data_IF_945567999764
#
_entry.id   IF_945567999764
#
_cell.length_a   1.000
_cell.length_b   1.000
_cell.length_c   1.000
_cell.angle_alpha   90.00
_cell.angle_beta   90.00
_cell.angle_gamma   90.00
#
_symmetry.space_group_name_H-M   'P 1'
#
loop_
_entity.id
_entity.type
_entity.pdbx_description
1 polymer ?
#
# COMPACT_ATOMS: atom_id res chain seq x y z
N UNK A 1 0.96 9.76 14.06
CA UNK A 1 1.63 8.43 13.33
C UNK A 1 2.78 8.42 12.43
N UNK A 2 3.21 7.34 12.51
CA UNK A 2 4.76 6.90 11.95
C UNK A 2 4.71 6.33 10.03
N UNK A 3 4.79 7.78 9.88
CA UNK A 3 4.76 7.59 8.50
C UNK A 3 6.55 6.86 8.03
N UNK A 4 5.81 5.67 7.79
CA UNK A 4 7.04 5.21 6.38
C UNK A 4 7.95 5.85 5.67
N UNK A 5 9.38 6.45 5.71
CA UNK A 5 9.97 7.15 4.91
C UNK A 5 11.08 5.95 3.78
N UNK A 6 10.72 5.85 2.53
CA UNK A 6 12.22 5.26 1.88
C UNK A 6 12.44 6.06 0.74
N UNK A 7 13.72 5.84 0.85
CA UNK A 7 14.46 6.62 -0.79
C UNK A 7 13.57 8.26 -1.05
N UNK A 8 13.33 8.93 -0.38
CA UNK A 8 12.77 9.54 -0.54
C UNK A 8 10.75 9.65 -0.72
N UNK A 9 10.63 8.75 -0.81
CA UNK A 9 9.43 8.42 -1.11
C UNK A 9 8.25 8.33 0.50
N UNK A 10 6.85 8.51 0.39
CA UNK A 10 6.36 8.26 1.89
C UNK A 10 5.67 6.97 1.92
N UNK A 11 5.64 6.14 2.47
CA UNK A 11 5.31 5.09 2.45
C UNK A 11 3.52 4.60 3.38
N UNK A 12 2.64 4.37 3.10
CA UNK A 12 1.10 4.40 3.39
C UNK A 12 0.55 3.08 3.41
N UNK A 13 1.15 2.58 4.42
CA UNK A 13 0.04 0.74 4.15
C UNK A 13 -1.43 0.94 4.36
N UNK A 14 -2.10 0.08 3.79
CA UNK A 14 -3.53 0.90 3.65
C UNK A 14 -4.54 -0.72 3.75
N UNK A 15 -4.52 -1.22 5.27
CA UNK A 15 -4.81 -2.54 5.63
C UNK A 15 -6.64 -2.54 5.63
N UNK A 16 -7.03 -3.32 4.64
CA UNK A 16 -8.79 -3.38 4.86
C UNK A 16 -8.79 -4.67 5.32
N UNK A 17 -10.25 -5.10 5.64
CA UNK A 17 -11.06 -6.61 5.16
C UNK A 17 -11.48 -6.91 4.25
N UNK A 18 -11.07 -8.34 3.39
CA UNK A 18 -11.06 -8.95 2.62
C UNK A 18 -12.93 -9.06 2.37
N UNK A 19 -13.47 -9.44 3.06
CA UNK A 19 -15.20 -9.69 2.83
C UNK A 19 -15.11 -8.39 4.03
N UNK A 20 -16.01 -6.73 3.75
CA UNK A 20 -17.02 -6.05 4.39
C UNK A 20 -18.11 -7.15 5.74
N UNK A 21 -17.32 -6.90 6.55
CA UNK A 21 -18.35 -7.83 7.24
C UNK A 21 -19.97 -7.54 7.41
N UNK A 22 -20.65 -8.72 6.68
CA UNK A 22 -21.99 -8.52 6.36
C UNK A 22 -23.02 -8.75 7.83
N UNK A 23 -23.64 -7.46 7.80
CA UNK A 23 -24.77 -7.59 9.11
C UNK A 23 -25.53 -8.75 9.29
N UNK A 24 -24.97 -9.48 10.48
CA UNK A 24 -25.96 -10.65 10.91
C UNK A 24 -24.87 -11.43 10.84
N UNK A 25 -23.93 -12.00 10.51
CA UNK A 25 -22.69 -13.12 10.64
C UNK A 25 -21.63 -13.35 11.51
N UNK A 26 -21.32 -14.36 12.20
CA UNK A 26 -20.06 -14.44 13.55
C UNK A 26 -19.63 -13.84 12.35
N UNK A 27 -18.45 -12.78 12.61
CA UNK A 27 -17.49 -12.51 12.08
C UNK A 27 -16.20 -13.28 11.54
N UNK A 28 -16.56 -13.54 10.27
CA UNK A 28 -15.39 -15.12 9.25
C UNK A 28 -14.18 -13.92 9.75
N UNK A 29 -13.58 -14.26 10.52
CA UNK A 29 -12.43 -14.04 10.47
C UNK A 29 -11.33 -15.13 9.57
N UNK A 30 -11.80 -16.00 8.96
CA UNK A 30 -11.67 -16.86 7.46
C UNK A 30 -11.61 -16.24 6.68
N UNK A 31 -12.25 -14.65 6.59
CA UNK A 31 -12.14 -14.05 5.05
C UNK A 31 -10.69 -13.43 4.73
N UNK A 32 -9.90 -13.69 5.71
CA UNK A 32 -8.12 -12.25 5.61
C UNK A 32 -8.25 -10.64 5.37
N UNK A 33 -7.90 -10.52 5.26
CA UNK A 33 -7.52 -9.46 4.92
C UNK A 33 -6.52 -9.10 3.77
N UNK A 34 -6.87 -7.71 2.95
CA UNK A 34 -6.27 -7.37 1.57
C UNK A 34 -5.07 -6.45 2.07
N UNK A 35 -4.50 -6.04 1.32
CA UNK A 35 -3.34 -5.11 1.07
C UNK A 35 -3.50 -3.97 0.41
N UNK A 36 -3.39 -2.66 0.48
CA UNK A 36 -2.88 -1.42 -0.38
C UNK A 36 -2.01 -0.70 0.32
N UNK A 37 -1.23 0.07 -0.36
CA UNK A 37 -0.13 0.69 -0.31
C UNK A 37 -0.43 2.08 -1.20
N UNK A 38 -0.24 3.19 -0.31
CA UNK A 38 -0.10 4.47 -1.09
C UNK A 38 1.50 5.08 -0.95
N UNK A 39 2.25 5.03 -2.43
CA UNK A 39 3.03 5.82 -1.84
C UNK A 39 3.10 7.14 -2.25
N UNK A 40 3.88 7.92 -1.81
CA UNK A 40 3.85 9.39 -1.75
C UNK A 40 5.24 9.87 -2.10
N UNK A 41 5.75 10.89 -3.70
CA UNK A 41 6.55 11.68 -3.76
C UNK A 41 6.46 12.98 -3.05
N UNK A 42 7.16 13.09 -2.25
CA UNK A 42 6.96 14.97 -1.86
C UNK A 42 8.26 15.89 -2.11
N UNK A 43 7.90 16.56 -3.72
CA UNK A 43 8.53 17.19 -4.17
C UNK A 43 9.07 18.37 -3.49
N UNK A 44 10.32 19.22 -3.21
CA UNK A 44 11.27 19.49 -2.53
C UNK A 44 10.28 21.33 -2.58
N UNK A 45 9.26 21.56 -3.59
CA UNK A 45 8.25 22.71 -4.04
C UNK A 45 6.57 22.62 -3.04
N UNK A 46 6.53 21.82 -2.29
CA UNK A 46 5.21 21.23 -1.60
C UNK A 46 3.74 21.90 -2.34
N UNK A 47 4.32 21.58 -3.62
CA UNK A 47 2.87 22.39 -4.36
C UNK A 47 2.32 20.80 -5.42
N UNK A 48 3.06 20.01 -5.60
CA UNK A 48 2.95 18.44 -6.09
C UNK A 48 3.26 17.65 -5.54
N UNK A 49 2.47 17.02 -4.58
CA UNK A 49 2.89 15.07 -3.83
C UNK A 49 2.18 14.43 -4.99
N UNK A 50 3.11 13.98 -5.90
CA UNK A 50 2.78 12.87 -6.68
C UNK A 50 2.60 11.65 -5.93
N UNK A 51 1.11 10.99 -5.97
CA UNK A 51 1.19 9.91 -4.69
C UNK A 51 0.26 8.93 -5.71
N UNK A 52 0.46 7.52 -5.60
CA UNK A 52 0.21 6.36 -6.18
C UNK A 52 -0.33 5.40 -5.39
N UNK A 53 -1.45 4.49 -5.75
CA UNK A 53 -1.86 3.55 -4.99
C UNK A 53 -1.60 2.68 -5.50
N UNK A 54 -0.97 1.39 -4.96
CA UNK A 54 -0.69 0.20 -5.34
C UNK A 54 -1.33 -0.94 -4.40
N UNK A 55 -2.15 -1.30 -4.86
CA UNK A 55 -3.02 -2.91 -4.49
C UNK A 55 -2.35 -3.84 -4.58
N UNK A 56 -2.17 -4.74 -3.17
CA UNK A 56 -1.55 -6.16 -3.54
C UNK A 56 -2.62 -7.29 -3.63
N UNK A 57 -2.01 -7.55 -5.27
CA UNK A 57 -2.94 -8.75 -5.95
C UNK A 57 -2.17 -9.86 -5.28
N UNK A 58 -2.32 -10.05 -4.46
CA UNK A 58 -1.69 -11.72 -3.85
C UNK A 58 -3.14 -12.80 -4.40
N UNK A 59 -2.69 -14.03 -4.46
CA UNK A 59 -3.39 -14.91 -4.90
C UNK A 59 -4.35 -15.31 -3.61
N UNK A 60 -4.23 -15.21 -2.57
CA UNK A 60 -4.79 -15.12 -1.32
C UNK A 60 -5.03 -13.98 -0.61
N UNK A 61 -6.18 -13.76 0.42
CA UNK A 61 -6.00 -12.68 1.36
C UNK A 61 -5.16 -13.11 2.45
N UNK A 62 -4.23 -12.03 3.35
CA UNK A 62 -3.73 -12.21 4.69
C UNK A 62 -4.46 -12.82 5.68
N UNK A 63 -3.74 -13.49 6.65
CA UNK A 63 -4.36 -14.06 7.56
C UNK A 63 -4.82 -13.21 8.90
N UNK A 64 -3.21 -12.18 8.57
CA UNK A 64 -3.29 -10.84 9.77
C UNK A 64 -3.27 -9.69 9.26
N UNK A 65 -3.83 -8.55 9.83
CA UNK A 65 -3.58 -7.31 9.18
C UNK A 65 -1.92 -6.90 9.37
N UNK A 66 -1.06 -7.41 10.07
CA UNK A 66 0.12 -7.60 10.58
C UNK A 66 1.08 -8.20 9.49
N UNK A 67 0.43 -9.29 8.90
CA UNK A 67 0.54 -9.42 7.49
C UNK A 67 1.02 -9.06 6.17
N UNK A 68 -0.35 -8.21 6.16
CA UNK A 68 -0.63 -7.52 4.93
C UNK A 68 0.06 -6.59 5.20
N UNK A 69 0.15 -5.06 6.30
CA UNK A 69 0.97 -4.18 6.22
C UNK A 69 2.40 -4.84 6.17
N UNK A 70 3.42 -5.67 6.85
CA UNK A 70 4.36 -6.01 6.49
C UNK A 70 4.57 -6.29 4.82
N UNK A 71 3.53 -6.94 4.24
CA UNK A 71 3.74 -7.18 2.43
C UNK A 71 3.68 -5.92 1.96
N UNK A 72 2.85 -4.77 2.08
CA UNK A 72 2.05 -3.52 1.73
C UNK A 72 3.89 -2.59 1.91
N UNK A 73 4.70 -2.56 3.58
CA UNK A 73 5.60 -2.01 2.90
C UNK A 73 7.06 -2.40 2.43
N UNK A 74 6.95 -4.41 2.05
CA UNK A 74 7.71 -4.34 1.00
C UNK A 74 7.74 -4.70 -0.38
N UNK A 75 6.40 -4.49 -0.38
CA UNK A 75 5.49 -4.07 -1.98
C UNK A 75 6.07 -2.82 -2.73
N UNK A 76 5.96 -1.60 -1.58
CA UNK A 76 6.41 -0.30 -1.71
C UNK A 76 7.99 -0.28 -2.26
N UNK A 77 8.41 -1.08 -1.32
CA UNK A 77 9.94 -0.82 -1.03
C UNK A 77 10.71 -1.50 -2.58
N UNK A 78 10.09 -2.79 -3.42
CA UNK A 78 9.97 -3.13 -4.40
C UNK A 78 10.23 -2.43 -5.78
N UNK A 79 8.65 -1.17 -6.10
CA UNK A 79 8.33 -0.82 -7.09
C UNK A 79 9.70 0.10 -6.28
N UNK A 80 9.55 0.79 -5.58
CA UNK A 80 10.66 1.76 -5.58
C UNK A 80 12.14 1.62 -6.02
N UNK A 81 12.52 0.13 -5.26
CA UNK A 81 14.22 -0.17 -5.95
C UNK A 81 13.56 -0.52 -7.72
N UNK A 82 12.50 -0.85 -8.02
CA UNK A 82 12.62 -1.14 -9.61
C UNK A 82 12.59 -0.02 -10.15
N UNK A 83 11.79 0.82 -10.08
CA UNK A 83 12.14 2.25 -11.08
C UNK A 83 12.76 3.29 -9.88
N UNK A 84 14.01 2.79 -9.23
CA UNK A 84 14.70 3.88 -8.88
C UNK A 84 15.48 4.54 -9.73
N UNK A 85 15.68 4.58 -11.33
CA UNK A 85 16.19 5.50 -12.17
C UNK A 85 14.85 6.65 -12.78
N UNK A 86 13.79 6.22 -12.83
CA UNK A 86 12.84 7.24 -13.04
C UNK A 86 11.70 7.24 -12.03
N UNK A 87 11.47 8.69 -11.59
CA UNK A 87 10.66 8.66 -10.62
C UNK A 87 9.01 8.60 -11.45
N UNK A 88 9.28 8.74 -12.24
CA UNK A 88 7.83 9.18 -13.66
C UNK A 88 7.22 7.49 -13.58
N UNK A 89 7.60 6.35 -12.62
CA UNK A 89 6.52 5.46 -12.23
C UNK A 89 4.88 5.83 -11.71
N UNK A 90 5.02 7.37 -11.08
CA UNK A 90 4.49 8.04 -10.23
C UNK A 90 3.14 9.45 -11.25
N UNK A 91 4.14 8.96 -12.55
CA UNK A 91 3.62 10.15 -14.31
C UNK A 91 2.75 9.60 -14.53
N UNK A 92 3.11 7.97 -14.62
CA UNK A 92 2.33 7.04 -15.79
C UNK A 92 1.25 6.66 -15.92
N UNK A 93 0.21 6.80 -15.12
CA UNK A 93 -1.53 6.95 -15.24
C UNK A 93 -2.12 7.84 -15.56
N UNK A 94 -2.20 8.57 -16.55
CA UNK A 94 -3.35 9.13 -17.35
C UNK A 94 -4.57 8.27 -18.19
#
# INVERSE_FOLDING_TARGET
>A
MSTHFYRGFEIHPLIYQHVPATSGAPHSHDAGFDAAVRICLRDATDTMTQSQTFRLRDNAPFDTAGDARRASLRYAETIIDDNRETHAFLSNAG
#
